data_IF_264153689061
#
_entry.id   IF_264153689061
#
_cell.length_a   1.000
_cell.length_b   1.000
_cell.length_c   1.000
_cell.angle_alpha   90.00
_cell.angle_beta   90.00
_cell.angle_gamma   90.00
#
_symmetry.space_group_name_H-M   'P 1'
#
loop_
_entity.id
_entity.type
_entity.pdbx_description
1 polymer ?
#
# COMPACT_ATOMS: atom_id res chain seq x y z
N UNK A 1 16.09 12.97 -11.73
CA UNK A 1 15.45 12.18 -10.63
C UNK A 1 16.27 12.49 -8.84
N UNK A 2 16.86 13.30 -8.55
CA UNK A 2 17.70 13.33 -7.36
C UNK A 2 17.37 12.33 -6.59
N UNK A 3 18.56 11.26 -6.23
CA UNK A 3 18.63 10.35 -5.05
C UNK A 3 18.73 11.32 -3.85
N UNK A 4 17.58 11.88 -3.13
CA UNK A 4 17.52 12.65 -1.77
C UNK A 4 18.32 11.87 -0.79
N UNK A 5 19.42 12.57 -0.52
CA UNK A 5 20.45 11.85 0.14
C UNK A 5 19.57 11.83 1.32
N UNK A 6 19.84 10.66 2.41
CA UNK A 6 19.28 10.04 3.49
C UNK A 6 19.64 11.15 4.80
N UNK A 7 18.78 11.52 5.54
CA UNK A 7 18.83 12.23 6.39
C UNK A 7 20.03 12.33 7.11
N UNK A 8 20.95 13.57 7.29
CA UNK A 8 22.24 13.32 7.93
C UNK A 8 22.25 13.43 9.72
N UNK A 9 21.86 12.07 10.32
CA UNK A 9 21.63 11.75 11.41
C UNK A 9 22.93 11.91 12.24
N UNK A 10 22.38 12.32 13.46
CA UNK A 10 24.20 12.35 14.15
C UNK A 10 25.20 11.29 14.35
N UNK A 11 26.35 11.46 13.82
CA UNK A 11 26.61 10.38 14.53
C UNK A 11 27.70 10.45 15.76
N UNK A 12 28.37 9.26 16.22
CA UNK A 12 28.46 9.06 17.43
C UNK A 12 30.16 10.08 18.38
N UNK A 13 29.72 10.54 19.62
CA UNK A 13 30.82 11.72 19.46
C UNK A 13 32.32 10.78 18.81
N UNK A 14 33.76 11.49 18.66
CA UNK A 14 34.91 10.95 18.49
C UNK A 14 35.29 10.57 20.08
N UNK A 15 35.12 11.93 20.73
CA UNK A 15 35.81 10.48 21.98
C UNK A 15 34.40 10.66 22.69
N UNK A 16 34.42 9.20 23.34
CA UNK A 16 33.48 8.89 24.30
C UNK A 16 32.98 9.77 25.31
N UNK A 17 31.77 9.68 25.84
CA UNK A 17 31.51 10.09 26.93
C UNK A 17 32.11 9.46 28.26
N UNK A 18 32.23 10.65 28.83
CA UNK A 18 33.30 10.39 30.82
C UNK A 18 32.63 8.71 31.13
N UNK A 19 33.22 7.89 31.01
CA UNK A 19 32.64 6.45 32.08
C UNK A 19 32.39 6.62 33.46
N UNK A 20 32.56 7.42 33.91
CA UNK A 20 32.18 7.78 35.61
C UNK A 20 31.13 8.49 35.14
N UNK A 21 30.42 9.18 34.27
CA UNK A 21 29.42 10.42 34.74
C UNK A 21 28.18 9.71 34.25
N UNK A 22 26.98 9.50 35.73
CA UNK A 22 25.96 8.30 34.84
C UNK A 22 24.93 9.74 34.35
N UNK A 23 25.10 10.55 34.06
CA UNK A 23 24.45 11.34 33.29
C UNK A 23 24.59 11.67 31.67
N UNK A 24 25.53 11.24 31.33
CA UNK A 24 26.12 11.06 30.27
C UNK A 24 26.01 9.74 29.73
N UNK A 25 25.48 8.42 31.16
CA UNK A 25 25.16 7.20 30.20
C UNK A 25 23.51 7.50 29.89
N UNK A 26 23.08 8.46 31.15
CA UNK A 26 21.21 8.49 30.38
C UNK A 26 21.41 9.13 29.22
N UNK A 27 21.76 10.41 29.15
CA UNK A 27 21.87 10.94 28.02
C UNK A 27 22.54 10.65 26.51
N UNK A 28 22.92 9.35 26.78
CA UNK A 28 23.39 9.30 25.46
C UNK A 28 22.86 8.46 24.45
N UNK A 29 23.45 9.17 23.45
CA UNK A 29 22.45 8.63 22.09
C UNK A 29 21.16 9.80 21.91
N UNK A 30 20.52 10.25 23.02
CA UNK A 30 19.84 11.48 22.83
C UNK A 30 19.33 12.08 21.74
N UNK A 31 20.53 12.68 20.99
CA UNK A 31 20.18 14.10 19.93
C UNK A 31 20.41 13.01 18.43
N UNK A 32 20.22 11.73 18.52
CA UNK A 32 20.49 10.58 17.77
C UNK A 32 18.68 10.24 17.42
N UNK A 33 18.12 9.67 18.77
CA UNK A 33 16.94 9.62 18.53
C UNK A 33 16.12 11.04 18.91
N UNK A 34 16.00 12.01 19.06
CA UNK A 34 15.27 13.15 18.43
C UNK A 34 15.26 13.51 17.57
N UNK A 35 16.42 13.12 16.76
CA UNK A 35 16.66 13.56 14.78
C UNK A 35 15.66 12.35 14.49
N UNK A 36 15.68 11.14 14.64
CA UNK A 36 15.05 10.14 14.08
C UNK A 36 13.67 10.52 14.40
N UNK A 37 13.13 10.94 15.30
CA UNK A 37 11.63 11.31 16.08
C UNK A 37 11.23 12.37 15.06
N UNK A 38 11.88 13.27 14.74
CA UNK A 38 11.32 14.68 13.75
C UNK A 38 11.14 14.08 12.77
N UNK A 39 12.28 12.70 12.02
CA UNK A 39 12.42 12.47 10.74
C UNK A 39 11.12 11.63 10.32
N UNK A 40 10.35 11.10 11.39
CA UNK A 40 9.63 9.86 11.41
C UNK A 40 8.05 10.75 11.22
N UNK A 41 7.88 11.90 12.56
CA UNK A 41 6.86 12.63 13.00
C UNK A 41 6.51 13.30 11.40
N UNK A 42 7.62 13.78 10.68
CA UNK A 42 7.33 14.32 9.28
C UNK A 42 6.80 13.50 8.36
N UNK A 43 6.57 12.34 8.53
CA UNK A 43 5.98 11.45 7.54
C UNK A 43 4.93 10.37 7.62
N UNK A 44 3.78 11.14 8.55
CA UNK A 44 2.43 11.07 8.93
C UNK A 44 1.72 9.83 7.96
N UNK A 45 1.15 8.95 8.48
CA UNK A 45 1.11 8.20 7.79
C UNK A 45 -0.43 8.70 6.97
N UNK A 46 -0.66 7.62 5.76
CA UNK A 46 -1.53 8.09 4.78
C UNK A 46 -2.96 7.14 4.91
N UNK A 47 -3.97 8.07 4.53
CA UNK A 47 -5.47 7.12 4.63
C UNK A 47 -5.25 5.73 3.64
N UNK A 48 -6.32 5.03 4.05
CA UNK A 48 -6.26 3.76 3.53
C UNK A 48 -6.87 3.53 2.33
N UNK A 49 -5.47 4.39 0.97
CA UNK A 49 -5.40 4.66 -0.17
C UNK A 49 -5.97 3.30 -1.10
N UNK A 50 -5.59 2.22 -0.61
CA UNK A 50 -5.76 1.03 -1.39
C UNK A 50 -7.52 0.49 -1.78
N UNK A 51 -8.44 0.99 -0.47
CA UNK A 51 -9.35 0.97 -0.54
C UNK A 51 -10.51 1.53 -1.44
N UNK A 52 -10.28 2.52 -1.45
CA UNK A 52 -10.63 3.59 -2.50
C UNK A 52 -10.23 2.92 -4.22
N UNK A 53 -9.50 2.16 -4.54
CA UNK A 53 -8.99 2.08 -5.54
C UNK A 53 -9.87 0.83 -5.67
N UNK A 54 -9.92 -0.13 -5.01
CA UNK A 54 -10.39 -1.28 -5.26
C UNK A 54 -12.03 -1.08 -5.21
N UNK A 55 -12.51 -0.14 -4.58
CA UNK A 55 -14.09 0.48 -4.64
C UNK A 55 -14.57 0.69 -6.26
N UNK A 56 -13.28 1.74 -7.10
CA UNK A 56 -13.31 2.02 -8.10
C UNK A 56 -13.36 0.61 -9.45
N UNK A 57 -12.44 0.04 -8.97
CA UNK A 57 -12.55 -1.16 -9.61
C UNK A 57 -13.81 -2.10 -9.80
N UNK A 58 -14.40 -2.48 -8.91
CA UNK A 58 -15.59 -3.15 -8.28
C UNK A 58 -17.04 -2.44 -9.15
N UNK A 59 -16.99 -0.93 -9.48
CA UNK A 59 -18.11 0.20 -10.32
C UNK A 59 -17.76 -0.13 -11.80
N UNK A 60 -16.40 -0.38 -11.81
CA UNK A 60 -16.19 -0.64 -13.31
C UNK A 60 -16.71 -2.55 -13.13
N UNK A 61 -16.53 -3.41 -12.66
CA UNK A 61 -16.74 -4.67 -12.56
C UNK A 61 -18.37 -4.57 -12.75
N UNK A 62 -19.09 -4.00 -11.90
CA UNK A 62 -20.41 -3.84 -12.08
C UNK A 62 -21.11 -3.07 -13.44
N UNK A 63 -20.13 -1.99 -13.51
CA UNK A 63 -20.63 -1.51 -15.07
C UNK A 63 -20.71 -2.24 -16.14
N UNK A 64 -19.68 -3.55 -16.37
CA UNK A 64 -19.33 -4.26 -17.29
C UNK A 64 -20.01 -5.53 -17.48
N UNK A 65 -21.49 -5.24 -16.26
CA UNK A 65 -22.52 -6.54 -15.92
C UNK A 65 -23.76 -5.58 -17.25
N UNK A 66 -23.51 -4.69 -17.59
CA UNK A 66 -24.83 -4.25 -18.24
C UNK A 66 -24.99 -4.76 -19.23
N UNK A 67 -24.08 -5.33 -19.96
CA UNK A 67 -23.68 -5.95 -21.07
C UNK A 67 -24.29 -7.52 -21.13
N UNK A 68 -24.67 -7.95 -20.46
CA UNK A 68 -25.20 -9.44 -19.98
C UNK A 68 -26.66 -9.43 -18.86
N UNK A 69 -27.76 -8.72 -19.06
CA UNK A 69 -28.98 -8.43 -17.93
C UNK A 69 -29.34 -9.96 -17.54
N UNK A 70 -28.95 -10.97 -18.62
CA UNK A 70 -29.36 -12.22 -17.63
C UNK A 70 -28.37 -12.46 -16.74
N UNK A 71 -27.18 -12.34 -16.52
CA UNK A 71 -26.46 -12.30 -14.70
C UNK A 71 -26.88 -11.81 -14.27
N UNK A 72 -27.32 -9.99 -14.15
CA UNK A 72 -27.95 -9.12 -13.04
C UNK A 72 -29.00 -9.85 -13.04
N UNK A 73 -30.04 -10.32 -13.17
CA UNK A 73 -31.33 -11.12 -13.30
C UNK A 73 -30.98 -12.36 -12.46
N UNK A 74 -30.00 -13.07 -12.94
CA UNK A 74 -29.24 -14.42 -12.03
C UNK A 74 -29.08 -13.86 -10.50
N UNK A 75 -28.23 -12.98 -10.17
CA UNK A 75 -27.89 -12.58 -8.74
C UNK A 75 -29.14 -11.69 -7.81
N UNK A 76 -30.10 -11.30 -8.44
CA UNK A 76 -31.37 -11.49 -8.22
C UNK A 76 -31.90 -12.69 -7.21
N UNK A 77 -32.24 -12.36 -6.13
CA UNK A 77 -32.98 -13.26 -5.53
C UNK A 77 -34.64 -13.31 -6.03
N UNK A 78 -35.61 -14.13 -5.76
CA UNK A 78 -36.72 -14.27 -6.37
C UNK A 78 -37.86 -12.69 -6.13
N UNK A 79 -37.62 -12.65 -4.81
CA UNK A 79 -38.29 -11.53 -3.53
C UNK A 79 -37.55 -9.98 -4.68
N UNK A 80 -36.27 -10.04 -4.80
CA UNK A 80 -36.11 -8.36 -5.48
C UNK A 80 -36.38 -8.58 -7.19
N UNK A 81 -37.32 -9.60 -7.58
CA UNK A 81 -37.60 -9.16 -9.06
C UNK A 81 -38.88 -8.87 -9.13
N UNK A 82 -39.84 -9.49 -8.48
CA UNK A 82 -41.08 -8.67 -8.05
C UNK A 82 -41.04 -7.08 -7.56
N UNK A 83 -39.62 -6.68 -6.74
CA UNK A 83 -39.95 -5.11 -6.09
C UNK A 83 -38.81 -4.30 -7.42
N UNK A 84 -38.71 -4.79 -8.34
CA UNK A 84 -38.32 -3.72 -9.38
C UNK A 84 -36.70 -3.94 -9.14
N UNK A 85 -36.18 -4.23 -8.08
CA UNK A 85 -34.93 -3.85 -7.94
C UNK A 85 -33.63 -4.43 -8.87
N UNK A 86 -34.12 -5.67 -9.59
CA UNK A 86 -33.35 -5.66 -10.84
C UNK A 86 -33.35 -5.02 -11.36
N UNK A 87 -34.49 -4.17 -12.58
CA UNK A 87 -34.54 -3.09 -13.38
C UNK A 87 -33.64 -2.02 -12.84
N UNK A 88 -33.50 -1.73 -11.08
CA UNK A 88 -32.74 -0.44 -10.87
C UNK A 88 -31.40 -0.64 -10.72
N UNK A 89 -30.72 -2.41 -10.49
CA UNK A 89 -29.52 -2.32 -10.56
C UNK A 89 -28.93 -3.03 -12.24
N UNK A 90 -30.45 -3.03 -13.13
CA UNK A 90 -29.80 -2.94 -14.62
C UNK A 90 -29.61 -1.42 -14.90
N UNK A 91 -30.49 -0.59 -14.69
CA UNK A 91 -30.61 0.88 -15.01
C UNK A 91 -29.01 1.39 -14.24
N UNK A 92 -28.84 1.09 -13.49
CA UNK A 92 -27.20 1.45 -12.83
C UNK A 92 -26.22 0.89 -13.26
N UNK A 93 -25.92 -0.30 -13.54
CA UNK A 93 -25.13 -0.70 -14.33
C UNK A 93 -24.96 -0.33 -15.78
N UNK A 94 -26.41 0.57 -16.54
CA UNK A 94 -26.88 0.46 -18.04
C UNK A 94 -25.63 2.21 -17.66
N UNK A 95 -26.28 2.89 -16.65
CA UNK A 95 -25.54 4.56 -16.20
C UNK A 95 -23.83 4.46 -15.60
N UNK A 96 -23.91 3.23 -15.28
CA UNK A 96 -22.03 3.59 -15.01
C UNK A 96 -21.54 2.79 -16.49
N UNK A 97 -21.98 2.04 -17.32
CA UNK A 97 -21.58 1.29 -18.60
C UNK A 97 -21.59 3.05 -19.46
N UNK A 98 -22.63 3.59 -19.25
CA UNK A 98 -22.30 5.22 -20.18
C UNK A 98 -21.27 5.91 -19.46
N UNK A 99 -20.94 6.12 -18.27
CA UNK A 99 -19.79 6.49 -17.56
C UNK A 99 -18.36 5.90 -17.38
N UNK A 100 -17.95 4.44 -18.34
CA UNK A 100 -16.80 4.21 -17.46
C UNK A 100 -15.44 5.09 -18.10
N UNK A 101 -15.76 5.73 -18.61
CA UNK A 101 -14.70 7.06 -19.12
C UNK A 101 -14.68 7.41 -17.58
N UNK A 102 -15.50 7.99 -16.92
CA UNK A 102 -15.72 8.90 -15.91
C UNK A 102 -14.87 7.60 -14.46
N UNK A 103 -15.42 6.96 -14.82
CA UNK A 103 -14.97 5.71 -13.40
C UNK A 103 -13.29 5.54 -13.53
N UNK A 104 -12.87 5.10 -14.74
CA UNK A 104 -11.77 5.15 -15.26
C UNK A 104 -10.66 6.09 -14.73
N UNK A 105 -11.50 7.28 -14.86
CA UNK A 105 -10.55 8.39 -14.63
C UNK A 105 -10.51 8.80 -13.18
N UNK A 106 -11.41 8.61 -12.14
CA UNK A 106 -11.44 8.16 -11.01
C UNK A 106 -10.31 6.98 -10.41
N UNK A 107 -10.65 5.79 -10.79
CA UNK A 107 -9.55 4.63 -10.69
C UNK A 107 -8.32 5.33 -10.83
N UNK A 108 -7.87 6.16 -12.25
CA UNK A 108 -6.98 6.69 -12.36
C UNK A 108 -6.14 7.63 -11.59
N UNK A 109 -6.90 8.56 -10.91
CA UNK A 109 -6.63 9.55 -9.48
C UNK A 109 -5.93 8.03 -8.33
N UNK A 110 -6.84 7.41 -8.10
CA UNK A 110 -6.82 7.20 -6.81
C UNK A 110 -5.26 5.87 -7.05
N UNK A 111 -5.18 5.10 -8.04
CA UNK A 111 -3.85 4.50 -8.38
C UNK A 111 -2.64 5.78 -8.57
N UNK A 112 -3.00 6.95 -8.83
CA UNK A 112 -2.17 7.99 -8.97
C UNK A 112 -1.46 8.40 -7.21
N UNK A 113 -2.68 8.09 -6.47
CA UNK A 113 -3.00 8.31 -4.77
C UNK A 113 -2.19 7.41 -4.38
N UNK A 114 -2.69 6.29 -4.63
CA UNK A 114 -1.49 4.74 -4.38
C UNK A 114 0.10 4.97 -4.01
N UNK A 115 0.33 5.17 -6.06
CA UNK A 115 1.75 5.54 -5.96
C UNK A 115 2.61 6.53 -5.44
N UNK A 116 1.50 7.35 -4.81
CA UNK A 116 2.43 8.94 -3.81
C UNK A 116 3.16 7.69 -2.63
N UNK A 117 1.30 7.60 -1.60
CA UNK A 117 1.44 6.57 -0.70
C UNK A 117 2.64 5.30 -0.71
N UNK A 118 2.94 4.93 -1.57
CA UNK A 118 3.83 3.63 -1.29
C UNK A 118 5.15 4.55 -1.82
N UNK A 119 5.37 5.59 -2.04
CA UNK A 119 6.72 6.34 -2.09
C UNK A 119 7.32 7.20 -0.64
N UNK A 120 6.23 7.37 0.03
CA UNK A 120 5.75 8.27 1.17
C UNK A 120 6.30 6.52 2.73
N UNK A 121 5.62 5.32 2.03
CA UNK A 121 6.14 4.20 2.81
C UNK A 121 7.47 3.97 2.82
N UNK A 122 8.33 3.92 1.34
CA UNK A 122 9.47 3.78 1.11
C UNK A 122 10.17 4.76 1.50
N UNK A 123 10.20 6.27 2.06
CA UNK A 123 10.62 7.31 2.79
C UNK A 123 11.14 6.66 3.87
N UNK A 124 9.51 6.26 4.56
CA UNK A 124 9.62 6.17 6.17
C UNK A 124 10.32 4.44 6.82
N UNK A 125 10.27 3.54 5.50
CA UNK A 125 11.21 2.63 6.06
C UNK A 125 12.72 2.85 5.77
N UNK A 126 13.14 3.87 4.49
CA UNK A 126 14.76 4.60 4.45
C UNK A 126 15.39 4.70 5.68
N UNK A 127 14.49 6.05 6.93
CA UNK A 127 14.64 6.70 7.66
C UNK A 127 15.19 5.44 8.72
N UNK A 128 13.85 4.76 9.01
CA UNK A 128 13.77 4.02 10.24
C UNK A 128 15.12 2.95 9.78
N UNK A 129 15.80 2.58 8.53
CA UNK A 129 16.84 1.67 8.05
C UNK A 129 18.15 2.58 8.65
N UNK A 130 18.08 3.86 8.41
CA UNK A 130 19.18 4.64 8.90
C UNK A 130 19.46 5.02 10.05
N UNK A 131 18.40 5.08 11.34
CA UNK A 131 17.77 5.25 12.63
C UNK A 131 18.77 3.98 12.63
N UNK A 132 18.50 3.07 12.55
CA UNK A 132 18.73 1.82 13.18
C UNK A 132 20.51 1.33 12.81
N UNK A 133 20.97 1.96 11.98
CA UNK A 133 22.22 1.93 11.01
C UNK A 133 23.14 2.37 11.97
N UNK A 134 22.19 3.76 12.23
CA UNK A 134 22.93 4.91 13.47
C UNK A 134 23.20 4.63 14.94
N UNK A 135 21.93 3.83 15.11
CA UNK A 135 21.94 3.30 16.73
C UNK A 135 22.63 1.95 17.01
N UNK A 136 22.77 1.58 15.56
CA UNK A 136 24.32 -0.23 16.15
C UNK A 136 25.91 0.97 15.97
N UNK A 137 26.05 2.06 15.17
CA UNK A 137 27.26 3.19 15.56
C UNK A 137 27.61 3.36 16.92
N UNK A 138 26.22 4.09 17.10
CA UNK A 138 26.40 4.83 18.53
C UNK A 138 26.62 3.32 19.99
N UNK A 139 26.24 2.02 19.32
CA UNK A 139 26.43 1.24 20.88
C UNK A 139 27.25 0.66 20.17
N UNK A 140 28.01 0.30 19.72
CA UNK A 140 29.59 0.04 19.02
C UNK A 140 30.51 0.76 19.53
N UNK A 141 30.34 2.37 19.22
CA UNK A 141 31.31 3.10 19.72
C UNK A 141 30.87 3.75 21.39
N UNK A 142 30.04 3.13 22.21
CA UNK A 142 29.92 3.26 23.35
C UNK A 142 31.28 2.80 24.57
N UNK A 143 32.00 3.65 25.26
CA UNK A 143 32.22 3.74 26.34
C UNK A 143 32.33 2.22 26.97
N UNK A 144 33.91 1.99 27.58
CA UNK A 144 33.89 0.87 28.40
C UNK A 144 33.62 1.56 29.90
N UNK A 145 32.68 0.94 30.86
CA UNK A 145 32.40 1.83 31.61
C UNK A 145 33.16 1.20 32.43
N UNK A 146 33.18 2.38 34.02
CA UNK A 146 33.29 2.30 35.04
C UNK A 146 32.88 0.97 35.72
N UNK A 147 33.33 -0.26 36.15
CA UNK A 147 32.61 -1.13 37.67
C UNK A 147 31.60 -0.12 38.37
N UNK A 148 31.54 0.80 38.78
CA UNK A 148 30.66 1.71 39.54
C UNK A 148 29.05 1.90 39.02
N UNK A 149 29.42 2.27 37.27
CA UNK A 149 28.59 2.67 36.46
C UNK A 149 28.05 1.34 35.37
N UNK A 150 28.52 0.46 35.41
CA UNK A 150 28.75 -1.12 34.56
C UNK A 150 26.91 -0.91 34.18
N UNK A 151 26.37 -1.28 35.40
CA UNK A 151 24.71 -1.40 35.03
C UNK A 151 23.54 -0.43 34.67
N UNK A 152 24.23 0.61 34.79
CA UNK A 152 23.80 1.55 34.06
C UNK A 152 23.77 2.18 32.54
N UNK A 153 25.05 1.95 32.14
CA UNK A 153 25.71 1.52 30.47
C UNK A 153 25.19 0.47 30.36
N UNK A 154 25.04 -0.53 30.73
CA UNK A 154 24.51 -1.88 30.24
C UNK A 154 22.60 -1.78 30.00
N UNK A 155 22.07 -1.01 30.78
CA UNK A 155 20.99 -0.75 30.82
C UNK A 155 19.93 0.08 29.75
N UNK A 156 21.06 1.20 29.13
CA UNK A 156 21.26 1.75 28.67
C UNK A 156 21.09 1.58 27.12
N UNK A 157 22.60 1.01 26.68
CA UNK A 157 23.11 0.23 25.63
C UNK A 157 21.77 -0.81 25.55
N UNK A 158 21.11 -1.82 26.45
CA UNK A 158 20.10 -2.22 26.16
C UNK A 158 18.68 -1.76 25.72
N UNK A 159 18.34 -0.70 26.13
CA UNK A 159 17.44 0.26 25.56
C UNK A 159 17.60 0.55 24.21
N UNK A 160 18.52 1.16 23.94
CA UNK A 160 19.38 1.51 22.44
C UNK A 160 18.62 0.22 21.60
N UNK A 161 19.43 -1.18 22.16
CA UNK A 161 19.17 -2.05 21.41
C UNK A 161 17.98 -2.96 21.08
N UNK A 162 16.88 -2.54 22.09
CA UNK A 162 15.58 -2.98 21.70
C UNK A 162 14.95 -1.59 20.93
N UNK A 163 15.34 -0.50 21.20
CA UNK A 163 14.73 0.34 20.13
C UNK A 163 14.69 0.01 18.49
N UNK A 164 16.31 -0.08 18.68
CA UNK A 164 16.57 -0.67 17.00
C UNK A 164 15.76 -1.37 16.91
N UNK A 165 15.73 -2.91 17.91
CA UNK A 165 14.56 -4.03 17.07
C UNK A 165 13.59 -3.68 16.66
N UNK A 166 12.74 -2.59 17.08
CA UNK A 166 11.43 -2.01 17.12
C UNK A 166 11.47 -0.93 15.53
N UNK A 167 12.65 -0.06 15.42
CA UNK A 167 12.22 0.17 14.33
C UNK A 167 12.68 -0.52 13.18
N UNK A 168 13.85 -1.46 13.07
CA UNK A 168 13.78 -2.90 12.30
C UNK A 168 12.25 -3.20 12.00
N UNK A 169 11.57 -3.51 12.75
CA UNK A 169 10.08 -4.10 12.91
C UNK A 169 9.10 -2.90 11.83
N UNK A 170 9.22 -1.43 12.38
CA UNK A 170 8.45 -0.55 11.67
C UNK A 170 8.68 -0.10 10.25
N UNK A 171 10.23 -0.89 10.38
CA UNK A 171 10.95 -0.61 8.59
C UNK A 171 10.29 -1.47 7.32
N UNK A 172 10.14 -2.86 8.38
CA UNK A 172 9.74 -4.06 7.59
C UNK A 172 8.31 -3.72 6.92
N UNK A 173 6.95 -3.05 8.00
CA UNK A 173 5.89 -2.77 7.97
C UNK A 173 5.68 -2.04 6.82
N UNK A 174 6.39 -0.79 6.51
CA UNK A 174 6.57 0.07 5.71
C UNK A 174 6.98 -0.32 4.72
N UNK A 175 7.71 -1.50 4.43
CA UNK A 175 8.22 -1.73 3.23
C UNK A 175 7.05 -3.04 2.43
N UNK A 176 6.38 -3.60 3.60
CA UNK A 176 5.34 -4.76 3.29
C UNK A 176 3.67 -4.12 2.53
N UNK A 177 3.86 -2.73 3.12
CA UNK A 177 2.64 -1.68 2.80
C UNK A 177 2.85 -1.37 1.30
N UNK A 178 4.35 -0.84 1.15
CA UNK A 178 4.42 -0.94 -0.22
C UNK A 178 4.68 -1.52 -0.92
N UNK A 179 5.25 -2.79 -0.46
CA UNK A 179 4.63 -4.19 -1.62
C UNK A 179 3.14 -4.33 -2.29
N UNK A 180 2.41 -4.06 -0.94
CA UNK A 180 1.01 -4.48 -1.16
C UNK A 180 0.15 -3.41 -2.40
N UNK A 181 0.96 -2.31 -1.97
CA UNK A 181 0.70 -1.27 -3.10
C UNK A 181 0.72 -1.54 -4.30
N UNK A 182 2.15 -1.82 -4.65
CA UNK A 182 3.02 -2.29 -5.44
C UNK A 182 1.82 -2.99 -6.57
N UNK A 183 1.79 -4.34 -5.68
CA UNK A 183 0.72 -5.63 -6.33
C UNK A 183 -0.85 -5.20 -6.63
N UNK A 184 -0.83 -4.28 -5.95
CA UNK A 184 -2.66 -3.84 -6.60
C UNK A 184 -2.43 -2.62 -7.35
N UNK A 185 -1.69 -1.72 -7.10
CA UNK A 185 -0.91 -1.38 -8.87
C UNK A 185 -1.17 -2.11 -10.36
N UNK A 186 -0.33 -2.99 -10.37
CA UNK A 186 0.01 -4.23 -11.20
C UNK A 186 -1.23 -4.83 -11.44
N UNK A 187 -1.86 -5.16 -11.06
CA UNK A 187 -3.14 -5.82 -10.89
C UNK A 187 -4.38 -4.81 -11.74
N UNK A 188 -3.95 -3.48 -11.16
CA UNK A 188 -5.36 -2.30 -11.77
C UNK A 188 -4.53 -2.35 -13.14
N UNK A 189 -3.17 -2.31 -13.22
CA UNK A 189 -2.44 -1.93 -14.71
C UNK A 189 -3.20 -3.38 -15.76
N UNK A 190 -3.00 -4.75 -14.98
CA UNK A 190 -3.33 -5.69 -16.26
C UNK A 190 -5.10 -5.19 -16.38
N UNK A 191 -5.81 -5.17 -15.69
CA UNK A 191 -7.68 -5.07 -15.83
C UNK A 191 -7.36 -3.56 -16.77
N UNK A 192 -6.76 -2.35 -16.42
CA UNK A 192 -6.89 -1.54 -17.40
C UNK A 192 -6.44 -1.65 -18.90
N UNK A 193 -5.03 -2.09 -18.82
CA UNK A 193 -4.34 -2.07 -20.13
C UNK A 193 -4.54 -3.45 -21.39
N UNK A 194 -4.87 -4.34 -20.36
CA UNK A 194 -5.16 -5.76 -21.08
C UNK A 194 -6.43 -6.29 -21.55
N UNK A 195 -7.35 -6.48 -19.77
CA UNK A 195 -8.08 -7.19 -19.43
C UNK A 195 -9.88 -6.13 -20.17
N UNK A 196 -9.62 -5.50 -19.91
CA UNK A 196 -10.48 -4.51 -20.17
C UNK A 196 -10.63 -3.82 -22.14
N UNK A 197 -9.63 -3.77 -22.73
CA UNK A 197 -9.75 -3.44 -23.89
C UNK A 197 -10.01 -5.01 -24.40
N UNK A 198 -9.71 -6.12 -24.13
CA UNK A 198 -9.85 -7.34 -24.77
C UNK A 198 -11.33 -7.55 -24.58
N UNK A 199 -11.97 -6.77 -23.65
CA UNK A 199 -13.46 -7.01 -23.18
C UNK A 199 -14.40 -5.96 -24.02
N UNK A 200 -13.63 -5.01 -24.27
CA UNK A 200 -14.29 -4.16 -25.15
C UNK A 200 -14.38 -4.82 -26.81
N UNK A 201 -13.37 -5.13 -27.22
CA UNK A 201 -12.61 -5.71 -28.51
C UNK A 201 -14.02 -6.97 -28.46
N UNK A 202 -14.27 -7.52 -27.37
CA UNK A 202 -14.83 -9.06 -27.92
C UNK A 202 -16.51 -8.62 -28.11
N UNK A 203 -16.85 -7.12 -27.04
CA UNK A 203 -17.80 -6.88 -26.81
C UNK A 203 -18.54 -6.08 -28.28
N UNK A 204 -17.71 -5.67 -29.09
CA UNK A 204 -18.39 -4.55 -30.15
C UNK A 204 -18.10 -5.29 -31.36
N UNK A 205 -18.43 -6.65 -31.93
CA UNK A 205 -18.43 -7.63 -32.99
C UNK A 205 -19.31 -8.59 -33.38
N UNK A 206 -21.26 -7.97 -33.60
CA UNK A 206 -21.57 -8.98 -33.96
C UNK A 206 -21.71 -9.41 -35.20
N UNK A 207 -20.43 -10.34 -35.73
CA UNK A 207 -20.59 -11.46 -37.13
C UNK A 207 -21.62 -12.84 -37.01
N UNK A 208 -22.26 -12.93 -37.20
CA UNK A 208 -23.27 -14.00 -36.91
C UNK A 208 -22.85 -15.32 -36.96
N UNK A 209 -21.60 -15.54 -37.70
CA UNK A 209 -21.23 -17.08 -37.28
C UNK A 209 -19.46 -17.08 -36.47
N UNK A 210 -19.46 -15.84 -35.66
CA UNK A 210 -17.87 -16.11 -34.98
C UNK A 210 -18.35 -14.83 -33.36
N UNK A 211 -19.99 -14.72 -33.53
CA UNK A 211 -20.68 -14.45 -32.32
C UNK A 211 -20.53 -15.38 -30.80
N UNK A 212 -20.68 -16.96 -31.09
CA UNK A 212 -20.61 -17.96 -29.77
C UNK A 212 -18.70 -17.42 -29.63
N UNK A 213 -17.71 -17.28 -30.27
CA UNK A 213 -16.53 -17.03 -30.12
C UNK A 213 -16.12 -16.15 -28.97
N UNK A 214 -16.70 -14.94 -29.71
CA UNK A 214 -16.43 -13.56 -28.82
C UNK A 214 -17.38 -13.42 -28.04
N UNK A 215 -18.49 -13.80 -27.61
CA UNK A 215 -19.36 -13.82 -26.54
C UNK A 215 -18.51 -14.87 -24.84
N UNK A 216 -17.95 -16.10 -25.81
CA UNK A 216 -17.15 -16.72 -24.67
C UNK A 216 -15.81 -15.90 -24.55
N UNK A 217 -14.76 -15.50 -25.12
CA UNK A 217 -13.73 -14.50 -24.50
C UNK A 217 -14.24 -13.34 -24.03
N UNK A 218 -15.47 -12.56 -24.48
CA UNK A 218 -15.64 -11.34 -23.23
C UNK A 218 -16.31 -11.95 -21.95
N UNK A 219 -16.52 -13.18 -21.56
CA UNK A 219 -16.75 -13.72 -20.79
C UNK A 219 -15.87 -14.31 -19.99
N UNK A 220 -14.48 -14.91 -20.58
CA UNK A 220 -13.54 -15.47 -20.01
C UNK A 220 -12.58 -14.08 -19.43
N UNK A 221 -12.59 -12.91 -20.49
CA UNK A 221 -11.81 -11.44 -19.89
C UNK A 221 -12.70 -11.17 -18.78
N UNK A 222 -14.16 -10.94 -18.34
CA UNK A 222 -15.05 -10.72 -17.17
C UNK A 222 -14.63 -11.70 -16.17
N UNK A 223 -14.47 -13.11 -16.20
CA UNK A 223 -13.91 -13.67 -15.50
C UNK A 223 -12.56 -13.72 -14.40
N UNK A 224 -11.72 -13.32 -15.73
CA UNK A 224 -10.29 -12.42 -15.17
C UNK A 224 -10.32 -11.42 -14.10
N UNK A 225 -10.80 -10.44 -14.76
CA UNK A 225 -11.27 -9.09 -13.84
C UNK A 225 -11.98 -9.09 -12.37
N UNK A 226 -13.13 -10.04 -12.28
CA UNK A 226 -13.19 -11.64 -11.57
C UNK A 226 -12.53 -11.72 -10.33
N UNK A 227 -11.22 -12.55 -11.51
CA UNK A 227 -10.51 -13.23 -9.89
C UNK A 227 -9.46 -12.02 -9.54
N UNK A 228 -8.79 -10.99 -10.34
CA UNK A 228 -8.27 -10.21 -9.66
C UNK A 228 -8.74 -9.15 -8.88
N UNK A 229 -10.44 -8.67 -8.95
CA UNK A 229 -10.49 -8.21 -8.07
C UNK A 229 -10.66 -8.75 -6.49
N UNK A 230 -11.21 -10.16 -6.44
CA UNK A 230 -11.17 -11.32 -5.71
C UNK A 230 -9.70 -10.93 -4.92
N UNK A 231 -8.71 -11.30 -5.25
CA UNK A 231 -7.52 -11.21 -5.21
C UNK A 231 -6.99 -10.34 -4.52
N UNK A 232 -7.09 -8.82 -5.26
CA UNK A 232 -7.46 -7.60 -4.17
C UNK A 232 -8.32 -7.59 -2.71
N UNK A 233 -9.26 -7.58 -2.89
CA UNK A 233 -10.34 -7.81 -1.41
C UNK A 233 -9.68 -8.45 -0.81
N UNK A 234 -9.05 -9.99 -0.87
CA UNK A 234 -8.23 -10.63 -0.24
C UNK A 234 -6.79 -10.38 1.01
N UNK A 235 -6.64 -8.91 -0.14
CA UNK A 235 -4.78 -8.40 0.38
C UNK A 235 -5.60 -7.10 1.29
N UNK A 236 -6.79 -6.50 1.57
CA UNK A 236 -7.20 -5.67 2.02
C UNK A 236 -7.68 -6.16 3.64
N UNK A 237 -8.37 -7.21 3.65
CA UNK A 237 -8.91 -8.15 5.26
C UNK A 237 -7.52 -8.44 5.79
#
# INVERSE_FOLDING_TARGET
MSARAAPALPEPPVSPPAANDAQAASGYAVPLLEAVAQALAARAAAPDVGAALVQELERIQYALQARDPRRIRRDSSLLGRLLGRDLERQAEAETLQAQLGVVLLRADAHAQALRHAGQAYAESAGVAEAGVAALERWIAAAPTPDPALAQAWNQRLDHLRRLAAAWRLEAAQWRLLQQQGEDLLQRYRNIRDVLLPAWRQAAVTPQAAQGRDHVARAAQAQQHILAELQAMRARLR
#
